data_IF_456907587451
#
_entry.id   IF_456907587451
#
_cell.length_a   1.000
_cell.length_b   1.000
_cell.length_c   1.000
_cell.angle_alpha   90.00
_cell.angle_beta   90.00
_cell.angle_gamma   90.00
#
_symmetry.space_group_name_H-M   'P 1'
#
loop_
_entity.id
_entity.type
_entity.pdbx_description
1 polymer ?
#
# COMPACT_ATOMS: atom_id res chain seq x y z
N UNK A 1 3.88 21.84 15.97
CA UNK A 1 2.97 22.19 15.72
C UNK A 1 1.85 21.49 15.42
N UNK A 2 1.66 20.04 14.94
CA UNK A 2 0.97 18.99 14.83
C UNK A 2 0.35 18.35 16.13
N UNK A 3 0.97 18.37 17.40
CA UNK A 3 -0.07 17.84 18.62
C UNK A 3 -0.84 18.68 18.94
N UNK A 4 -0.60 20.43 18.68
CA UNK A 4 -1.65 20.91 19.13
C UNK A 4 -3.09 21.00 18.52
N UNK A 5 -2.90 20.70 16.74
CA UNK A 5 -3.95 20.90 15.84
C UNK A 5 -4.94 19.32 16.44
N UNK A 6 -4.46 18.13 16.50
CA UNK A 6 -5.05 17.02 16.57
C UNK A 6 -5.67 17.05 18.20
N UNK A 7 -4.88 18.02 19.37
CA UNK A 7 -5.65 18.26 20.34
C UNK A 7 -6.68 19.00 20.64
N UNK A 8 -6.64 19.95 19.45
CA UNK A 8 -7.66 20.70 19.23
C UNK A 8 -9.42 19.68 18.48
N UNK A 9 -8.93 18.93 17.46
CA UNK A 9 -9.41 18.12 16.56
C UNK A 9 -10.30 17.17 17.60
N UNK A 10 -9.63 16.36 18.13
CA UNK A 10 -9.98 15.91 19.30
C UNK A 10 -11.20 16.32 20.29
N UNK A 11 -10.79 17.56 20.58
CA UNK A 11 -11.45 17.96 21.94
C UNK A 11 -12.97 18.62 21.63
N UNK A 12 -12.95 18.83 20.04
CA UNK A 12 -13.73 19.48 19.10
C UNK A 12 -14.28 19.01 17.96
N UNK A 13 -15.50 17.41 18.26
CA UNK A 13 -15.91 16.99 17.51
C UNK A 13 -18.08 17.45 17.98
N UNK A 14 -18.80 17.92 16.84
CA UNK A 14 -19.92 18.20 17.04
C UNK A 14 -20.45 17.74 16.00
N UNK A 15 -21.31 17.02 16.39
CA UNK A 15 -22.30 15.76 15.45
C UNK A 15 -23.28 16.04 15.45
N UNK A 16 -24.23 15.67 14.20
CA UNK A 16 -25.81 15.43 13.93
C UNK A 16 -26.08 16.75 13.38
N UNK A 17 -27.18 17.14 13.32
CA UNK A 17 -28.38 18.69 13.11
C UNK A 17 -27.84 19.33 14.54
N UNK A 18 -27.94 18.88 15.02
CA UNK A 18 -28.17 19.88 16.79
C UNK A 18 -26.39 20.42 16.85
N UNK A 19 -25.77 20.09 15.99
CA UNK A 19 -24.54 20.02 16.86
C UNK A 19 -24.00 19.74 17.94
N UNK A 20 -24.31 18.41 18.47
CA UNK A 20 -24.05 18.09 19.56
C UNK A 20 -22.80 17.49 20.19
N UNK A 21 -22.03 18.02 20.69
CA UNK A 21 -20.55 17.72 21.55
C UNK A 21 -20.41 16.69 22.07
N UNK A 22 -19.45 15.14 21.18
CA UNK A 22 -19.03 13.96 21.14
C UNK A 22 -17.82 14.07 22.03
N UNK A 23 -17.76 12.84 22.67
CA UNK A 23 -16.27 12.78 23.29
C UNK A 23 -16.02 11.91 21.91
N UNK A 24 -14.04 11.87 21.80
CA UNK A 24 -13.63 11.68 21.03
C UNK A 24 -13.10 10.13 21.96
N UNK A 25 -14.01 9.00 21.25
CA UNK A 25 -13.29 7.68 21.24
C UNK A 25 -12.61 7.09 20.31
N UNK A 26 -11.77 6.53 20.12
CA UNK A 26 -10.81 5.67 18.76
C UNK A 26 -10.88 4.42 19.75
N UNK A 27 -11.77 3.82 20.48
CA UNK A 27 -11.20 2.67 21.05
C UNK A 27 -11.32 1.36 19.86
N UNK A 28 -12.49 1.72 18.94
CA UNK A 28 -12.82 0.72 17.66
C UNK A 28 -12.29 1.78 16.43
N UNK A 29 -12.03 1.01 15.24
CA UNK A 29 -11.66 1.29 14.08
C UNK A 29 -12.49 2.36 13.51
N UNK A 30 -13.38 1.83 13.46
CA UNK A 30 -14.94 2.73 12.94
C UNK A 30 -15.58 3.83 14.21
N UNK A 31 -14.76 4.26 15.12
CA UNK A 31 -15.41 4.53 15.88
C UNK A 31 -14.86 6.37 15.58
N UNK A 32 -15.70 7.63 15.96
CA UNK A 32 -16.20 8.78 15.00
C UNK A 32 -16.01 8.77 13.95
N UNK A 33 -15.81 8.14 12.89
CA UNK A 33 -15.44 8.11 11.42
C UNK A 33 -16.86 7.54 10.80
N UNK A 34 -17.73 6.66 11.62
CA UNK A 34 -19.14 6.39 10.62
C UNK A 34 -20.67 7.31 11.17
N UNK A 35 -20.65 7.93 10.22
CA UNK A 35 -21.73 8.86 10.39
C UNK A 35 -23.53 8.22 9.89
N UNK A 36 -24.53 8.81 10.69
CA UNK A 36 -26.30 8.71 10.38
C UNK A 36 -26.62 9.19 8.88
N UNK A 37 -26.98 8.33 8.34
CA UNK A 37 -27.23 9.00 6.86
C UNK A 37 -28.61 10.08 7.13
N UNK A 38 -29.49 9.63 8.24
CA UNK A 38 -30.62 10.37 8.63
C UNK A 38 -30.08 11.69 9.17
N UNK A 39 -29.41 11.68 10.82
CA UNK A 39 -29.48 12.42 11.57
C UNK A 39 -28.36 13.62 11.17
N UNK A 40 -27.23 12.84 10.98
CA UNK A 40 -25.87 13.29 10.84
C UNK A 40 -25.28 13.12 11.91
N UNK A 41 -25.56 12.68 12.85
CA UNK A 41 -24.73 12.70 14.12
C UNK A 41 -23.88 11.00 14.01
N UNK A 42 -23.14 10.52 14.67
CA UNK A 42 -22.22 9.38 14.77
C UNK A 42 -22.88 8.00 14.92
N UNK A 43 -22.09 6.40 14.58
CA UNK A 43 -22.90 5.76 15.17
C UNK A 43 -21.87 5.03 16.32
N UNK A 44 -22.24 4.39 17.11
CA UNK A 44 -21.94 4.22 18.24
C UNK A 44 -21.79 2.59 18.46
N UNK A 45 -20.67 1.90 18.78
CA UNK A 45 -20.92 0.05 18.75
C UNK A 45 -20.90 0.08 19.99
N UNK A 46 -22.18 -1.05 19.98
CA UNK A 46 -23.32 -1.42 20.79
C UNK A 46 -22.94 -3.23 21.21
N UNK A 47 -23.52 -3.91 22.10
CA UNK A 47 -22.97 -5.09 22.12
C UNK A 47 -24.68 -5.79 23.29
N UNK A 48 -25.56 -6.65 22.04
CA UNK A 48 -26.56 -7.59 22.72
C UNK A 48 -26.30 -8.44 23.70
N UNK A 49 -26.80 -9.44 24.84
CA UNK A 49 -26.49 -10.47 24.70
C UNK A 49 -27.72 -11.38 24.71
N UNK A 50 -27.49 -11.91 23.52
CA UNK A 50 -28.57 -13.03 22.72
C UNK A 50 -27.99 -14.09 23.17
N UNK A 51 -28.74 -14.85 23.98
CA UNK A 51 -29.22 -16.61 24.28
C UNK A 51 -27.38 -16.87 25.16
N UNK A 52 -27.02 -15.86 25.96
CA UNK A 52 -25.41 -15.90 26.54
C UNK A 52 -23.99 -15.73 25.48
N UNK A 53 -24.40 -15.05 24.31
CA UNK A 53 -23.58 -15.27 23.30
C UNK A 53 -23.89 -13.52 22.85
N UNK A 54 -22.44 -12.92 23.42
CA UNK A 54 -22.01 -11.03 22.73
C UNK A 54 -22.60 -11.19 20.97
N UNK A 55 -23.36 -10.43 20.53
CA UNK A 55 -23.11 -9.70 19.51
C UNK A 55 -23.16 -8.40 19.50
N UNK A 56 -22.48 -7.67 18.55
CA UNK A 56 -22.10 -6.38 18.38
C UNK A 56 -22.93 -5.68 16.92
N UNK A 57 -23.22 -4.48 17.08
CA UNK A 57 -23.99 -3.59 16.20
C UNK A 57 -23.77 -2.22 16.64
N UNK A 58 -23.91 -1.35 15.65
CA UNK A 58 -23.67 0.14 15.07
C UNK A 58 -25.08 0.87 14.87
N UNK A 59 -25.24 1.76 15.98
CA UNK A 59 -26.51 2.09 15.58
C UNK A 59 -26.10 3.75 16.30
N UNK A 60 -26.85 4.34 15.35
CA UNK A 60 -27.08 5.72 15.75
C UNK A 60 -27.18 6.22 16.84
N UNK A 61 -25.96 7.56 17.59
CA UNK A 61 -26.50 7.78 18.85
C UNK A 61 -27.53 8.35 19.49
N UNK A 62 -28.22 9.31 18.75
CA UNK A 62 -29.13 9.59 18.57
C UNK A 62 -30.39 8.85 18.77
N UNK A 63 -30.62 7.91 18.05
CA UNK A 63 -31.27 6.93 18.50
C UNK A 63 -31.11 6.10 19.24
N UNK A 64 -30.25 5.84 20.37
CA UNK A 64 -29.72 5.26 21.23
C UNK A 64 -30.54 6.87 22.37
N UNK A 65 -29.88 7.49 22.20
CA UNK A 65 -30.14 8.57 23.09
C UNK A 65 -31.66 9.30 23.07
N UNK A 66 -32.15 9.25 22.41
CA UNK A 66 -33.34 9.72 22.09
C UNK A 66 -34.63 9.10 21.51
N UNK A 67 -34.14 7.71 21.67
CA UNK A 67 -35.07 6.89 21.02
C UNK A 67 -35.56 6.92 18.92
N UNK A 68 -36.30 5.79 19.04
CA UNK A 68 -36.63 5.89 17.41
C UNK A 68 -37.03 6.82 16.70
N UNK A 69 -38.01 7.06 17.60
CA UNK A 69 -38.75 8.41 17.20
C UNK A 69 -38.14 9.11 16.65
N UNK A 70 -37.32 9.77 16.91
CA UNK A 70 -36.57 10.89 16.35
C UNK A 70 -35.28 10.22 15.49
N UNK A 71 -34.54 9.07 15.47
CA UNK A 71 -33.87 9.05 14.00
C UNK A 71 -34.24 7.22 13.81
N UNK A 72 -34.75 7.21 12.80
CA UNK A 72 -35.54 5.61 12.15
C UNK A 72 -34.18 5.33 11.60
N UNK A 73 -33.15 5.87 11.69
CA UNK A 73 -31.73 5.24 10.98
C UNK A 73 -31.59 3.26 11.21
N UNK A 74 -31.61 2.76 10.41
CA UNK A 74 -31.23 1.56 10.50
C UNK A 74 -29.76 1.00 11.92
N UNK A 75 -30.18 -0.09 12.60
CA UNK A 75 -29.03 -1.10 13.22
C UNK A 75 -28.43 -2.06 11.93
N UNK A 76 -26.65 -1.74 12.32
CA UNK A 76 -26.46 -2.04 11.16
C UNK A 76 -25.60 -3.08 12.12
N UNK A 77 -25.39 -4.87 11.61
CA UNK A 77 -24.42 -4.92 12.69
C UNK A 77 -22.78 -5.07 12.04
N UNK A 78 -22.22 -5.27 13.12
CA UNK A 78 -20.64 -5.23 12.53
C UNK A 78 -19.91 -5.78 12.15
N UNK A 79 -20.25 -7.64 11.59
CA UNK A 79 -19.72 -8.21 10.51
C UNK A 79 -20.07 -7.00 9.06
N UNK A 80 -21.53 -7.12 8.85
CA UNK A 80 -22.15 -6.03 7.95
C UNK A 80 -21.06 -5.12 7.26
N UNK A 81 -21.21 -3.90 8.63
CA UNK A 81 -20.69 -3.02 8.62
C UNK A 81 -19.00 -3.05 8.08
N UNK A 82 -17.98 -4.04 8.52
CA UNK A 82 -16.86 -4.23 7.72
C UNK A 82 -16.91 -4.85 6.73
N UNK A 83 -17.65 -5.76 6.01
CA UNK A 83 -17.94 -6.23 5.04
C UNK A 83 -18.22 -5.09 4.02
N UNK A 84 -19.04 -4.02 4.33
CA UNK A 84 -19.02 -2.85 3.21
C UNK A 84 -17.73 -2.35 3.19
N UNK A 85 -17.55 -1.77 4.28
CA UNK A 85 -15.91 -1.11 4.31
C UNK A 85 -14.83 -1.59 3.29
N UNK A 86 -14.55 -2.88 3.72
CA UNK A 86 -13.53 -3.43 2.78
C UNK A 86 -14.34 -3.79 1.59
N UNK A 87 -15.10 -4.04 1.20
CA UNK A 87 -15.83 -4.16 -0.35
C UNK A 87 -15.42 -2.79 -0.66
N UNK A 88 -15.89 -1.36 -0.17
CA UNK A 88 -15.45 -0.11 -0.67
C UNK A 88 -13.84 0.31 -0.98
N UNK A 89 -13.07 0.08 0.07
CA UNK A 89 -11.51 0.31 0.34
C UNK A 89 -11.12 -0.61 -1.39
N UNK A 90 -11.70 -2.18 -1.37
CA UNK A 90 -10.77 -2.70 -1.97
C UNK A 90 -11.82 -2.51 -3.55
N UNK A 91 -12.80 -2.25 -3.32
CA UNK A 91 -13.34 -1.21 -4.85
C UNK A 91 -12.62 0.18 -5.20
N UNK A 92 -12.02 1.02 -4.37
CA UNK A 92 -11.21 2.01 -4.60
C UNK A 92 -9.75 1.76 -4.73
N UNK A 93 -9.01 0.49 -4.47
CA UNK A 93 -7.99 0.02 -4.99
C UNK A 93 -7.88 -0.79 -6.42
N UNK A 94 -8.98 -1.31 -6.41
CA UNK A 94 -8.97 -2.11 -7.79
C UNK A 94 -9.55 -0.85 -8.57
N UNK A 95 -9.82 0.42 -8.33
CA UNK A 95 -9.31 1.59 -9.55
C UNK A 95 -8.10 2.23 -9.47
N UNK A 96 -7.60 1.66 -8.67
CA UNK A 96 -5.93 2.17 -8.51
C UNK A 96 -4.96 1.30 -9.62
N UNK A 97 -5.59 0.30 -10.29
CA UNK A 97 -4.62 -0.52 -11.18
C UNK A 97 -4.52 0.73 -12.36
N UNK A 98 -5.11 1.87 -12.46
CA UNK A 98 -4.87 2.57 -13.85
C UNK A 98 -3.66 3.54 -13.22
N UNK A 99 -3.59 3.91 -12.00
CA UNK A 99 -2.63 4.87 -11.54
C UNK A 99 -1.31 3.98 -11.22
N UNK A 100 -1.22 2.49 -11.05
CA UNK A 100 -0.53 1.35 -10.66
C UNK A 100 0.37 1.65 -12.13
N UNK A 101 -0.71 1.56 -13.09
CA UNK A 101 -0.49 0.97 -14.63
C UNK A 101 -0.02 2.68 -15.61
N UNK A 102 -0.29 3.76 -15.00
CA UNK A 102 -0.24 5.12 -15.43
C UNK A 102 1.31 5.18 -15.23
N UNK A 103 1.90 4.84 -13.84
CA UNK A 103 2.55 5.29 -12.69
C UNK A 103 4.24 4.04 -13.11
N UNK A 104 4.00 2.90 -13.46
CA UNK A 104 4.45 2.02 -14.50
C UNK A 104 4.89 2.70 -16.31
N UNK A 105 4.05 2.93 -16.88
CA UNK A 105 4.65 3.66 -18.27
C UNK A 105 5.39 5.43 -18.03
N UNK A 106 5.14 5.91 -16.69
CA UNK A 106 6.06 6.61 -16.49
C UNK A 106 7.55 6.43 -16.27
N UNK A 107 7.62 5.59 -14.81
CA UNK A 107 8.65 4.80 -14.61
C UNK A 107 9.35 4.08 -16.11
N UNK A 108 9.02 3.67 -16.86
CA UNK A 108 9.40 2.76 -17.78
C UNK A 108 10.06 4.41 -18.89
N UNK A 109 9.61 5.21 -19.20
CA UNK A 109 9.61 6.31 -19.88
C UNK A 109 10.84 7.10 -19.42
N UNK A 110 11.11 7.49 -18.45
CA UNK A 110 11.79 7.44 -17.67
C UNK A 110 13.42 6.49 -17.63
N UNK A 111 13.29 5.73 -17.48
CA UNK A 111 14.58 4.51 -16.97
C UNK A 111 14.59 3.48 -18.41
N UNK A 112 13.73 3.67 -19.35
CA UNK A 112 14.27 3.41 -20.47
C UNK A 112 15.09 3.82 -21.32
N UNK A 113 15.45 5.07 -21.74
CA UNK A 113 16.11 6.24 -22.19
C UNK A 113 17.13 6.06 -21.75
N UNK A 114 17.37 6.13 -20.30
CA UNK A 114 18.50 5.98 -19.65
C UNK A 114 19.41 4.81 -19.63
N UNK A 115 18.47 3.53 -19.61
CA UNK A 115 19.32 2.03 -19.31
C UNK A 115 19.85 1.84 -20.93
N UNK A 116 18.80 2.22 -22.01
CA UNK A 116 19.03 2.01 -23.76
C UNK A 116 21.20 2.77 -23.49
N UNK A 117 21.22 3.96 -23.17
CA UNK A 117 22.27 5.23 -23.51
C UNK A 117 23.23 3.89 -22.68
N UNK A 118 23.08 3.88 -21.15
CA UNK A 118 24.01 3.37 -20.39
C UNK A 118 25.08 1.80 -20.85
N UNK A 119 23.73 0.98 -21.36
CA UNK A 119 23.88 -0.09 -22.06
C UNK A 119 24.87 0.26 -23.29
N UNK A 120 24.32 0.97 -24.25
CA UNK A 120 24.96 1.09 -25.57
C UNK A 120 26.71 1.49 -25.26
N UNK A 121 26.69 2.65 -24.06
CA UNK A 121 28.03 3.16 -23.65
C UNK A 121 29.26 1.94 -23.14
N UNK A 122 28.29 0.92 -22.32
CA UNK A 122 28.88 -0.33 -21.63
C UNK A 122 29.56 -1.34 -22.94
N UNK A 123 28.70 -1.74 -23.63
CA UNK A 123 29.30 -2.00 -25.04
C UNK A 123 30.05 -1.54 -26.10
N UNK A 124 30.18 -0.30 -26.26
CA UNK A 124 31.09 0.34 -26.62
C UNK A 124 32.57 0.43 -26.03
N UNK A 125 32.67 0.11 -24.81
CA UNK A 125 33.79 -0.12 -23.58
C UNK A 125 34.24 -0.83 -23.98
N UNK A 126 33.40 -2.10 -23.88
CA UNK A 126 33.52 -3.41 -23.53
C UNK A 126 34.50 -4.12 -24.95
N UNK A 127 33.92 -3.89 -26.29
CA UNK A 127 34.22 -4.04 -27.28
C UNK A 127 35.49 -2.92 -27.35
N UNK A 128 35.85 -2.27 -27.24
CA UNK A 128 37.44 -1.46 -27.48
C UNK A 128 38.20 -2.13 -26.32
N UNK A 129 37.84 -2.36 -25.20
CA UNK A 129 38.65 -3.51 -24.51
C UNK A 129 39.10 -4.96 -25.08
N UNK A 130 37.91 -5.81 -25.62
CA UNK A 130 38.35 -6.80 -26.13
C UNK A 130 38.90 -6.67 -27.32
N UNK A 131 39.00 -5.74 -28.44
CA UNK A 131 40.12 -5.27 -29.36
C UNK A 131 41.27 -5.08 -28.89
N UNK A 132 41.70 -4.74 -27.30
CA UNK A 132 43.24 -4.78 -26.77
C UNK A 132 43.48 -5.91 -26.34
N UNK A 133 42.20 -6.83 -25.68
CA UNK A 133 42.99 -7.80 -25.06
C UNK A 133 42.90 -8.49 -26.48
N UNK A 134 42.80 -8.83 -28.16
CA UNK A 134 43.05 -9.55 -28.84
C UNK A 134 44.34 -8.94 -29.24
N UNK A 135 44.67 -7.28 -29.09
CA UNK A 135 46.22 -7.07 -29.68
C UNK A 135 47.19 -7.39 -28.49
N UNK A 136 46.91 -8.08 -27.72
CA UNK A 136 48.15 -8.09 -26.07
C UNK A 136 48.35 -9.16 -26.55
N UNK A 137 47.02 -10.61 -26.66
CA UNK A 137 46.94 -12.12 -27.28
C UNK A 137 48.36 -11.96 -28.08
N UNK A 138 48.23 -11.48 -29.16
CA UNK A 138 49.05 -11.67 -30.46
C UNK A 138 50.58 -11.24 -29.95
N UNK A 139 50.78 -10.41 -28.46
CA UNK A 139 52.14 -10.37 -28.29
C UNK A 139 52.56 -11.22 -27.41
N UNK A 140 52.10 -11.82 -27.12
CA UNK A 140 52.52 -12.99 -26.44
C UNK A 140 52.86 -13.10 -24.47
N UNK A 141 51.91 -12.00 -23.95
CA UNK A 141 52.28 -11.64 -22.67
C UNK A 141 51.27 -12.71 -22.01
N UNK A 142 51.59 -12.29 -20.77
CA UNK A 142 50.23 -13.41 -19.53
C UNK A 142 49.16 -12.84 -19.29
N UNK A 143 47.83 -13.72 -19.57
CA UNK A 143 46.53 -13.01 -19.01
C UNK A 143 45.76 -13.48 -18.42
N UNK A 144 46.54 -14.59 -17.02
CA UNK A 144 45.94 -15.32 -16.42
C UNK A 144 45.18 -14.17 -15.42
N UNK A 145 45.67 -13.32 -15.13
CA UNK A 145 45.03 -12.23 -14.21
C UNK A 145 43.57 -11.56 -14.74
N UNK A 146 43.40 -11.30 -15.51
CA UNK A 146 42.37 -11.15 -16.47
C UNK A 146 41.09 -12.00 -16.60
N UNK A 147 41.58 -13.40 -16.94
CA UNK A 147 40.91 -14.41 -17.08
C UNK A 147 40.01 -14.85 -15.57
N UNK A 148 41.23 -14.34 -14.44
CA UNK A 148 40.06 -14.54 -13.11
C UNK A 148 39.13 -13.59 -12.73
N UNK A 149 39.89 -11.91 -13.66
CA UNK A 149 38.49 -10.55 -13.35
C UNK A 149 37.35 -11.08 -14.01
N UNK A 150 37.48 -11.84 -15.44
CA UNK A 150 36.00 -12.08 -16.21
C UNK A 150 35.39 -13.11 -15.30
N UNK A 151 35.56 -14.08 -15.05
CA UNK A 151 35.36 -15.16 -13.91
C UNK A 151 34.34 -14.35 -12.81
N UNK A 152 35.02 -13.29 -11.97
CA UNK A 152 34.71 -13.26 -10.76
C UNK A 152 33.43 -12.22 -11.00
N UNK A 153 33.10 -11.42 -12.36
CA UNK A 153 32.23 -11.03 -13.06
C UNK A 153 31.00 -11.38 -13.60
N UNK A 154 31.30 -12.92 -14.24
CA UNK A 154 30.19 -13.69 -14.63
C UNK A 154 29.62 -14.39 -13.28
N UNK A 155 30.74 -14.43 -12.06
CA UNK A 155 29.92 -15.25 -10.84
C UNK A 155 28.78 -13.88 -10.11
N UNK A 156 29.42 -12.65 -10.01
CA UNK A 156 28.79 -11.79 -9.64
C UNK A 156 27.38 -11.35 -10.01
N UNK A 157 27.32 -11.72 -11.85
CA UNK A 157 25.93 -11.33 -12.42
C UNK A 157 25.03 -12.79 -12.28
N UNK A 158 25.74 -13.64 -12.20
CA UNK A 158 24.82 -14.72 -11.72
C UNK A 158 23.98 -14.96 -10.46
N UNK A 159 25.05 -14.08 -9.20
CA UNK A 159 24.85 -13.76 -7.82
C UNK A 159 23.21 -13.15 -7.95
N UNK A 160 23.51 -12.09 -8.42
CA UNK A 160 22.44 -10.91 -8.33
C UNK A 160 21.01 -11.64 -9.91
N UNK A 161 21.23 -12.24 -10.42
CA UNK A 161 20.11 -12.85 -11.27
C UNK A 161 19.46 -13.46 -10.21
N UNK A 162 20.17 -14.50 -9.70
CA UNK A 162 19.27 -15.39 -8.28
C UNK A 162 18.69 -14.77 -7.63
N UNK A 163 19.22 -13.51 -6.83
CA UNK A 163 18.65 -12.65 -5.67
C UNK A 163 17.83 -12.01 -6.20
N UNK A 164 17.52 -11.46 -7.45
CA UNK A 164 16.55 -10.91 -8.63
C UNK A 164 15.13 -11.76 -8.77
N UNK A 165 15.84 -13.06 -8.96
CA UNK A 165 14.43 -13.83 -9.31
C UNK A 165 14.24 -14.31 -8.44
N UNK A 166 15.01 -13.91 -7.01
CA UNK A 166 14.38 -14.92 -5.67
C UNK A 166 13.24 -14.18 -5.28
N UNK A 167 13.50 -12.42 -5.35
CA UNK A 167 12.71 -11.46 -4.93
C UNK A 167 11.64 -11.32 -5.28
N UNK A 168 11.52 -11.56 -6.40
CA UNK A 168 10.08 -11.74 -7.65
C UNK A 168 9.14 -12.92 -7.11
N UNK A 169 10.01 -13.86 -6.50
CA UNK A 169 8.87 -14.72 -6.53
C UNK A 169 8.76 -14.78 -4.97
N UNK A 170 8.97 -14.44 -4.17
CA UNK A 170 8.99 -14.25 -2.38
C UNK A 170 7.69 -12.75 -3.02
N UNK A 171 7.86 -11.90 -3.47
CA UNK A 171 6.58 -10.76 -4.26
C UNK A 171 5.45 -11.62 -4.84
N UNK A 172 5.30 -12.36 -5.51
CA UNK A 172 4.30 -13.21 -6.08
C UNK A 172 3.93 -13.87 -4.93
N UNK A 173 4.20 -14.87 -4.15
CA UNK A 173 3.65 -15.85 -2.98
C UNK A 173 2.96 -14.78 -2.24
N UNK A 174 3.57 -13.36 -1.69
CA UNK A 174 2.64 -12.72 -0.55
C UNK A 174 2.35 -11.93 -0.65
N UNK A 175 1.70 -11.56 -2.81
CA UNK A 175 0.82 -10.28 -2.30
C UNK A 175 0.24 -10.73 -3.80
N UNK A 176 0.47 -11.90 -4.58
CA UNK A 176 -1.18 -12.10 -5.02
C UNK A 176 -0.74 -11.93 -6.70
N UNK A 177 0.16 -10.84 -7.41
CA UNK A 177 0.18 -10.29 -8.24
C UNK A 177 0.30 -11.34 -9.59
N UNK A 178 -0.71 -11.48 -10.52
CA UNK A 178 -0.84 -12.11 -11.79
C UNK A 178 -0.23 -11.36 -12.45
#
# INVERSE_FOLDING_TARGET
MQAQEEIYRRSNIYTGEGKNKRIYSSKYALSAITFCGDCGDIYRRVYWNIHGRKEFFWRCVTRIEQGPEVCKNRTVKEDELYGAVMTAINKLLAGGNNMIKTLEENIHAVIGETTEYQISEINNSLEEKQKELIKLANKGQDYDHLADEMDRQQFCSLYWLKHIINRKKILNQNFGWR
#
